data_IF_437110583140
#
_entry.id   IF_437110583140
#
_cell.length_a   1.000
_cell.length_b   1.000
_cell.length_c   1.000
_cell.angle_alpha   90.00
_cell.angle_beta   90.00
_cell.angle_gamma   90.00
#
_symmetry.space_group_name_H-M   'P 1'
#
loop_
_entity.id
_entity.type
_entity.pdbx_description
1 polymer ?
#
# COMPACT_ATOMS: atom_id res chain seq x y z
N UNK A 1 5.95 16.17 27.94
CA UNK A 1 5.73 14.69 27.08
C UNK A 1 6.26 15.06 26.03
N UNK A 2 7.32 14.03 25.70
CA UNK A 2 8.40 14.10 24.30
C UNK A 2 7.66 12.73 23.36
N UNK A 3 7.69 12.68 22.14
CA UNK A 3 7.73 11.37 20.77
C UNK A 3 7.87 10.12 21.97
N UNK A 4 8.69 10.00 22.33
CA UNK A 4 9.14 8.72 23.51
C UNK A 4 8.33 8.30 24.27
N UNK A 5 8.15 9.20 25.32
CA UNK A 5 7.52 8.92 26.28
C UNK A 5 5.64 9.13 25.78
N UNK A 6 5.41 9.41 24.90
CA UNK A 6 3.92 8.92 24.14
C UNK A 6 3.70 8.13 23.47
N UNK A 7 4.60 7.18 23.17
CA UNK A 7 4.93 5.97 22.38
C UNK A 7 5.05 4.86 23.75
N UNK A 8 5.76 5.60 24.77
CA UNK A 8 5.97 4.24 25.67
C UNK A 8 4.34 4.23 26.60
N UNK A 9 3.19 4.93 26.23
CA UNK A 9 1.85 4.91 27.06
C UNK A 9 1.80 3.39 26.63
N UNK A 10 1.49 2.95 25.84
CA UNK A 10 0.77 1.79 24.96
C UNK A 10 0.50 0.51 26.15
N UNK A 11 2.59 0.23 25.74
CA UNK A 11 3.12 -0.93 26.78
C UNK A 11 3.05 -0.47 28.78
N UNK A 12 2.65 0.73 28.58
CA UNK A 12 2.66 0.77 30.19
C UNK A 12 1.50 0.47 30.67
N UNK A 13 0.49 0.46 29.91
CA UNK A 13 -1.06 0.11 29.84
C UNK A 13 -1.42 -1.04 30.25
N UNK A 14 -0.18 -1.57 29.85
CA UNK A 14 0.05 -3.12 29.37
C UNK A 14 0.57 -4.03 30.62
N UNK A 15 0.71 -2.99 31.32
CA UNK A 15 1.26 -3.61 32.72
C UNK A 15 3.37 -3.87 32.29
N UNK A 16 3.88 -2.80 31.71
CA UNK A 16 5.59 -3.37 31.84
C UNK A 16 5.78 -2.08 32.56
N UNK A 17 7.09 -2.40 32.57
CA UNK A 17 8.11 -1.40 33.41
C UNK A 17 8.72 -0.20 32.41
N UNK A 18 8.63 1.04 32.88
CA UNK A 18 9.23 2.09 32.13
C UNK A 18 10.29 1.71 31.19
N UNK A 19 11.27 0.75 31.59
CA UNK A 19 12.28 0.63 31.22
C UNK A 19 11.71 -0.45 29.76
N UNK A 20 11.25 -1.78 29.85
CA UNK A 20 10.31 -2.70 29.25
C UNK A 20 10.07 -1.96 28.02
N UNK A 21 8.62 -0.70 28.43
CA UNK A 21 8.13 0.40 27.20
C UNK A 21 9.20 1.31 26.78
N UNK A 22 10.09 1.33 27.14
CA UNK A 22 11.11 2.15 26.76
C UNK A 22 11.91 1.75 25.21
N UNK A 23 12.23 0.41 25.84
CA UNK A 23 12.57 -0.58 24.42
C UNK A 23 11.84 -0.60 23.56
N UNK A 24 10.77 -1.23 23.66
CA UNK A 24 10.00 -1.06 23.15
C UNK A 24 9.40 0.13 22.41
N UNK A 25 8.50 0.81 22.82
CA UNK A 25 8.93 2.20 22.04
C UNK A 25 10.05 2.76 21.03
N UNK A 26 11.35 2.61 21.44
CA UNK A 26 12.56 2.53 20.74
C UNK A 26 12.46 1.89 19.74
N UNK A 27 12.07 0.52 19.78
CA UNK A 27 12.25 -0.44 18.56
C UNK A 27 10.90 0.15 17.40
N UNK A 28 9.60 0.05 18.49
CA UNK A 28 8.92 0.47 17.21
C UNK A 28 9.19 2.13 16.20
N UNK A 29 9.63 2.60 17.01
CA UNK A 29 9.43 4.05 16.30
C UNK A 29 10.97 4.23 15.64
N UNK A 30 11.93 3.19 15.77
CA UNK A 30 12.78 3.01 14.45
C UNK A 30 12.22 2.01 12.95
N UNK A 31 11.36 0.93 13.92
CA UNK A 31 10.95 0.32 12.32
C UNK A 31 10.02 0.95 11.62
N UNK A 32 8.92 2.07 12.30
CA UNK A 32 8.64 3.07 11.08
C UNK A 32 9.53 4.67 10.54
N UNK A 33 10.30 3.75 10.82
CA UNK A 33 11.37 5.23 10.03
C UNK A 33 11.93 6.51 10.89
N UNK A 34 11.33 6.90 11.90
CA UNK A 34 11.55 7.65 12.79
C UNK A 34 12.58 7.36 13.84
N UNK A 35 13.64 8.74 13.23
CA UNK A 35 14.98 9.05 13.86
C UNK A 35 15.60 9.57 15.12
N UNK A 36 16.10 8.64 15.82
CA UNK A 36 16.22 8.60 17.47
C UNK A 36 16.67 10.13 18.00
N UNK A 37 17.30 10.45 16.69
CA UNK A 37 17.49 12.52 16.92
C UNK A 37 16.48 13.27 17.20
N UNK A 38 14.77 12.92 16.94
CA UNK A 38 13.58 13.09 16.94
C UNK A 38 13.02 12.83 18.54
N UNK A 39 13.44 11.99 19.12
CA UNK A 39 12.70 11.29 20.14
C UNK A 39 12.18 12.15 21.34
N UNK A 40 13.06 12.95 21.30
CA UNK A 40 12.86 14.23 22.67
C UNK A 40 12.09 15.89 22.03
N UNK A 41 11.62 15.21 20.72
CA UNK A 41 11.03 16.46 20.29
C UNK A 41 9.24 16.38 20.82
N UNK A 42 8.56 17.34 20.85
CA UNK A 42 7.26 17.91 21.46
C UNK A 42 6.81 17.19 19.75
N UNK A 43 5.89 16.01 20.49
CA UNK A 43 4.75 15.73 19.25
C UNK A 43 3.95 16.50 18.25
N UNK A 44 3.86 17.78 19.29
CA UNK A 44 3.36 19.22 18.54
C UNK A 44 4.43 19.70 17.17
N UNK A 45 5.55 19.45 17.30
CA UNK A 45 6.60 19.50 16.73
C UNK A 45 6.78 18.88 15.23
N UNK A 46 5.87 18.24 15.20
CA UNK A 46 6.32 17.18 13.84
C UNK A 46 5.27 17.29 12.57
N UNK A 47 5.96 17.48 11.99
CA UNK A 47 5.44 17.18 10.70
C UNK A 47 4.04 16.27 10.24
N UNK A 48 3.17 16.11 9.39
CA UNK A 48 2.06 15.25 9.51
C UNK A 48 2.58 14.15 9.27
N UNK A 49 3.32 13.54 8.12
CA UNK A 49 3.74 12.35 8.37
C UNK A 49 4.69 11.82 9.21
N UNK A 50 5.75 12.74 10.17
CA UNK A 50 5.74 12.40 11.45
C UNK A 50 5.14 11.92 12.41
N UNK A 51 4.16 12.93 12.51
CA UNK A 51 2.86 12.23 13.49
C UNK A 51 2.24 10.65 13.52
N UNK A 52 1.62 10.54 11.80
CA UNK A 52 1.05 9.35 11.17
C UNK A 52 2.50 8.33 12.07
N UNK A 53 3.47 8.46 11.46
CA UNK A 53 4.46 7.63 11.98
C UNK A 53 4.68 6.96 13.23
N UNK A 54 4.81 8.40 14.16
CA UNK A 54 4.57 8.42 15.54
C UNK A 54 3.10 7.48 16.18
N UNK A 55 2.57 7.89 15.39
CA UNK A 55 1.02 7.05 15.72
C UNK A 55 1.29 5.42 15.86
N UNK A 56 1.29 5.42 14.52
CA UNK A 56 1.88 3.84 14.32
C UNK A 56 2.74 2.88 15.33
N UNK A 57 3.88 4.05 15.77
CA UNK A 57 4.82 3.52 16.31
C UNK A 57 4.15 3.38 17.96
N UNK A 58 3.22 3.89 18.28
CA UNK A 58 2.20 3.75 19.49
C UNK A 58 1.53 2.50 19.70
N UNK A 59 1.40 2.38 18.40
CA UNK A 59 0.29 0.59 18.28
C UNK A 59 1.15 -0.61 18.27
N UNK A 60 2.40 -0.16 17.53
CA UNK A 60 3.22 -0.94 17.32
C UNK A 60 4.07 -1.69 18.59
N UNK A 61 4.47 -0.69 19.55
CA UNK A 61 4.76 -0.67 20.69
C UNK A 61 4.38 -1.75 21.90
N UNK A 62 3.13 -2.13 21.47
CA UNK A 62 2.10 -3.08 22.34
C UNK A 62 2.30 -4.63 21.73
N UNK A 63 2.83 -4.50 20.74
CA UNK A 63 3.74 -6.14 20.00
C UNK A 63 2.28 -6.61 19.25
N UNK A 64 1.45 -5.82 18.70
CA UNK A 64 -0.27 -6.51 18.13
C UNK A 64 0.03 -7.89 17.62
N UNK A 65 -0.67 -8.37 17.49
CA UNK A 65 -1.11 -9.83 15.93
C UNK A 65 -1.82 -9.05 15.05
N UNK A 66 -2.73 -8.02 15.06
CA UNK A 66 -3.13 -7.42 13.85
C UNK A 66 -3.35 -5.90 13.94
N UNK A 67 -2.96 -5.34 13.20
CA UNK A 67 -2.58 -3.75 12.91
C UNK A 67 -4.01 -3.33 11.55
N UNK A 68 -4.58 -2.64 12.26
CA UNK A 68 -6.09 -1.93 11.30
C UNK A 68 -5.47 -0.59 11.11
N UNK A 69 -5.05 -0.17 10.08
CA UNK A 69 -4.72 1.25 9.44
C UNK A 69 -5.93 1.86 8.82
N UNK A 70 -6.83 2.95 9.38
CA UNK A 70 -7.66 3.83 8.55
C UNK A 70 -6.85 4.84 8.21
N UNK A 71 -7.10 5.08 6.66
CA UNK A 71 -6.41 6.20 5.45
C UNK A 71 -5.16 6.63 6.31
N UNK A 72 -4.21 5.62 6.57
CA UNK A 72 -2.60 5.93 7.00
C UNK A 72 -1.98 6.41 5.95
N UNK A 73 -2.37 6.81 4.80
CA UNK A 73 -1.70 8.03 4.11
C UNK A 73 -2.02 9.36 3.56
N UNK A 74 -3.23 9.44 3.99
CA UNK A 74 -4.54 10.89 3.94
C UNK A 74 -3.60 12.04 4.34
N UNK A 75 -3.46 13.04 3.45
CA UNK A 75 -2.87 14.05 3.59
C UNK A 75 -1.71 14.31 3.77
N UNK A 76 -0.94 13.41 2.79
CA UNK A 76 0.33 12.98 2.43
C UNK A 76 0.94 13.34 1.29
N UNK A 77 2.21 13.92 1.10
CA UNK A 77 2.48 14.19 0.00
C UNK A 77 2.79 12.73 -0.76
N UNK A 78 2.83 12.44 -2.21
CA UNK A 78 3.05 11.10 -2.77
C UNK A 78 4.38 10.62 -2.18
N UNK A 79 5.49 11.00 -1.78
CA UNK A 79 6.86 10.41 -1.63
C UNK A 79 6.54 10.00 0.15
N UNK A 80 5.87 11.04 0.94
CA UNK A 80 5.88 10.44 2.02
C UNK A 80 4.65 8.99 2.70
N UNK A 81 3.53 9.00 1.16
CA UNK A 81 2.60 8.51 1.23
C UNK A 81 3.60 6.89 0.52
N UNK A 82 4.48 6.86 -0.23
CA UNK A 82 4.60 5.51 -0.72
C UNK A 82 6.06 4.78 0.83
N UNK A 83 6.66 5.93 1.47
CA UNK A 83 8.06 5.50 2.39
C UNK A 83 6.82 4.91 3.67
N UNK A 84 5.65 5.53 3.59
CA UNK A 84 4.41 4.59 4.99
C UNK A 84 4.19 3.73 4.67
N UNK A 85 3.64 3.21 3.32
CA UNK A 85 3.33 2.37 2.88
C UNK A 85 4.21 0.81 2.89
N UNK A 86 5.37 1.82 2.18
CA UNK A 86 6.74 0.65 2.26
C UNK A 86 6.98 0.09 3.47
N UNK A 87 6.91 0.77 4.58
CA UNK A 87 7.40 0.53 5.72
C UNK A 87 6.05 -0.23 6.47
N UNK A 88 5.11 -0.39 6.47
CA UNK A 88 4.05 -0.73 6.61
C UNK A 88 4.64 -2.17 6.01
N UNK A 89 4.43 -2.44 4.43
CA UNK A 89 4.72 -3.69 4.18
C UNK A 89 6.03 -4.85 4.51
N UNK A 90 7.00 -3.98 4.88
CA UNK A 90 8.04 -4.15 5.64
C UNK A 90 8.22 -4.72 6.80
N UNK A 91 7.43 -4.01 7.75
CA UNK A 91 6.66 -4.51 9.17
C UNK A 91 5.67 -6.28 8.89
N UNK A 92 4.59 -6.10 7.92
CA UNK A 92 3.91 -7.58 7.37
C UNK A 92 5.11 -8.78 7.18
N UNK A 93 6.15 -8.23 6.44
CA UNK A 93 7.11 -9.39 5.97
C UNK A 93 7.83 -9.81 6.81
N UNK A 94 8.62 -8.44 8.14
CA UNK A 94 9.46 -9.02 8.89
C UNK A 94 9.05 -9.94 10.12
N UNK A 95 7.79 -9.11 10.86
CA UNK A 95 6.74 -9.73 11.89
C UNK A 95 5.99 -10.52 11.42
N UNK A 96 5.85 -10.73 10.44
CA UNK A 96 4.44 -11.64 10.03
C UNK A 96 3.07 -11.46 10.61
N UNK A 97 3.00 -9.77 11.33
CA UNK A 97 1.51 -9.40 11.86
C UNK A 97 0.40 -9.27 10.92
N UNK A 98 -0.50 -10.21 10.81
CA UNK A 98 -2.01 -9.69 9.98
C UNK A 98 -1.80 -8.04 9.71
N UNK A 99 -1.84 -7.10 9.14
CA UNK A 99 -2.49 -6.00 8.74
C UNK A 99 -3.49 -5.68 7.76
N UNK A 100 -4.60 -4.91 8.48
CA UNK A 100 -5.81 -4.55 7.37
C UNK A 100 -5.63 -3.15 7.18
N UNK A 101 -5.43 -2.65 6.03
CA UNK A 101 -5.77 -1.73 5.23
C UNK A 101 -6.97 -0.84 4.84
N UNK A 102 -7.44 -0.41 5.55
CA UNK A 102 -8.45 0.65 4.65
C UNK A 102 -8.36 2.04 4.37
N UNK A 103 -8.64 1.78 2.86
CA UNK A 103 -8.34 3.13 1.85
C UNK A 103 -9.10 2.94 1.02
N UNK A 104 -9.14 4.75 0.44
CA UNK A 104 -9.76 4.58 -1.36
C UNK A 104 -9.09 4.71 -2.04
N UNK A 105 -7.52 4.44 -1.86
CA UNK A 105 -6.39 4.74 -3.18
C UNK A 105 -6.31 3.21 -3.58
N UNK A 106 -7.14 3.02 -5.08
CA UNK A 106 -6.86 1.67 -5.52
C UNK A 106 -5.38 1.63 -5.76
N UNK A 107 -4.76 2.66 -6.42
CA UNK A 107 -3.69 2.03 -6.84
C UNK A 107 -2.11 1.27 -5.34
N UNK A 108 -2.51 2.31 -4.03
CA UNK A 108 -2.03 1.43 -3.05
C UNK A 108 -2.88 -0.07 -2.44
N UNK A 109 -3.76 0.49 -2.76
CA UNK A 109 -4.48 -1.10 -2.67
C UNK A 109 -3.90 -2.29 -3.67
N UNK A 110 -4.21 -2.04 -4.98
CA UNK A 110 -3.46 -2.63 -5.87
C UNK A 110 -2.24 -3.37 -5.37
N UNK A 111 -1.26 -2.20 -5.32
CA UNK A 111 0.16 -2.36 -5.32
C UNK A 111 0.74 -2.94 -3.64
N UNK A 112 0.22 -3.07 -2.48
CA UNK A 112 0.58 -3.36 -1.63
C UNK A 112 -0.39 -4.39 -0.52
N UNK A 113 -1.68 -4.36 -1.39
CA UNK A 113 -2.48 -5.79 -0.66
C UNK A 113 -2.67 -7.06 -1.24
N UNK A 114 -2.51 -8.73 -0.80
CA UNK A 114 -2.68 -9.73 -0.86
C UNK A 114 -3.95 -10.01 -1.38
N UNK A 115 -5.22 -9.34 -0.52
CA UNK A 115 -6.28 -9.73 -0.47
C UNK A 115 -7.01 -8.63 -0.51
N UNK A 116 -8.10 -8.53 -1.30
CA UNK A 116 -9.03 -7.49 -1.27
C UNK A 116 -10.37 -7.48 -1.02
N UNK A 117 -10.91 -7.17 -0.19
CA UNK A 117 -12.15 -6.95 0.29
C UNK A 117 -13.31 -5.43 0.07
N UNK A 118 -13.80 -6.17 -0.75
CA UNK A 118 -14.77 -4.90 -1.17
C UNK A 118 -16.49 -4.96 -0.57
N UNK A 119 -16.74 -3.61 0.64
CA UNK A 119 -17.70 -3.27 1.29
C UNK A 119 -18.82 -2.73 0.26
N UNK A 120 -20.14 -3.36 -0.22
CA UNK A 120 -21.08 -2.39 -0.38
C UNK A 120 -22.53 -2.48 0.31
N UNK A 121 -23.32 -1.39 1.08
CA UNK A 121 -24.09 -1.32 2.22
C UNK A 121 -24.15 -2.17 2.56
N UNK A 122 -23.30 -2.86 3.25
CA UNK A 122 -22.86 -3.22 4.90
C UNK A 122 -22.90 -4.93 4.48
N UNK A 123 -22.81 -5.48 3.35
CA UNK A 123 -22.06 -6.74 2.94
C UNK A 123 -21.04 -7.24 1.97
N UNK A 124 -20.56 -7.92 2.20
CA UNK A 124 -19.32 -7.89 1.07
C UNK A 124 -19.73 -8.14 -0.39
N UNK A 125 -19.16 -7.85 -1.38
CA UNK A 125 -19.50 -7.58 -2.33
C UNK A 125 -18.39 -8.34 -2.83
N UNK A 126 -16.88 -8.24 -2.71
CA UNK A 126 -15.97 -9.02 -3.43
C UNK A 126 -15.02 -9.56 -2.07
N UNK A 127 -14.67 -10.46 -2.01
CA UNK A 127 -13.02 -10.90 -1.23
C UNK A 127 -12.52 -11.48 -1.94
N UNK A 128 -11.56 -11.50 -2.75
CA UNK A 128 -10.32 -12.06 -3.82
C UNK A 128 -9.14 -11.68 -3.76
N UNK A 129 -7.83 -11.68 -4.52
CA UNK A 129 -6.85 -10.69 -4.95
C UNK A 129 -7.12 -9.98 -5.92
N UNK A 130 -6.06 -8.79 -5.60
CA UNK A 130 -6.86 -7.65 -6.42
C UNK A 130 -6.89 -7.55 -7.65
N UNK A 131 -6.00 -8.26 -8.39
CA UNK A 131 -6.14 -8.51 -9.68
C UNK A 131 -7.57 -8.95 -10.06
N UNK A 132 -8.04 -10.08 -9.57
CA UNK A 132 -9.68 -10.40 -9.95
C UNK A 132 -10.48 -9.47 -9.52
N UNK A 133 -10.29 -8.93 -8.34
CA UNK A 133 -11.80 -7.69 -7.92
C UNK A 133 -11.56 -6.91 -9.05
N UNK A 134 -10.04 -6.08 -9.56
CA UNK A 134 -10.08 -4.94 -10.32
C UNK A 134 -10.57 -5.62 -11.97
N UNK A 135 -10.52 -6.75 -12.24
CA UNK A 135 -10.92 -7.46 -13.36
C UNK A 135 -12.36 -6.69 -13.79
N UNK A 136 -13.43 -6.78 -12.62
CA UNK A 136 -14.91 -6.36 -12.34
C UNK A 136 -15.00 -4.84 -12.11
N UNK A 137 -14.20 -4.03 -12.99
CA UNK A 137 -13.94 -2.41 -12.70
C UNK A 137 -15.31 -1.52 -13.53
N UNK A 138 -16.33 -2.47 -14.01
CA UNK A 138 -17.65 -1.43 -14.20
C UNK A 138 -19.01 -2.03 -13.07
N UNK A 139 -18.18 -3.28 -12.50
CA UNK A 139 -19.46 -3.57 -11.40
C UNK A 139 -18.54 -2.64 -10.22
N UNK A 140 -17.86 -2.12 -9.75
CA UNK A 140 -17.27 -1.43 -9.04
C UNK A 140 -17.62 -0.09 -9.19
N UNK A 141 -17.32 0.33 -10.02
CA UNK A 141 -18.05 1.73 -10.85
C UNK A 141 -19.42 1.63 -10.30
N UNK A 142 -20.70 0.97 -10.49
CA UNK A 142 -21.75 1.07 -10.34
C UNK A 142 -21.83 1.15 -8.28
N UNK A 143 -20.93 0.40 -8.20
CA UNK A 143 -20.91 1.11 -6.13
C UNK A 143 -20.56 1.95 -6.26
N UNK A 144 -19.88 3.15 -6.99
CA UNK A 144 -19.05 4.18 -7.07
C UNK A 144 -17.85 4.36 -6.58
N UNK A 145 -17.06 2.80 -6.44
CA UNK A 145 -15.57 3.08 -6.39
C UNK A 145 -14.92 2.77 -7.69
N UNK A 146 -13.80 2.84 -8.01
CA UNK A 146 -12.93 3.22 -8.93
C UNK A 146 -12.26 1.94 -9.23
N UNK A 147 -11.21 1.20 -10.12
CA UNK A 147 -10.62 0.84 -10.80
C UNK A 147 -9.16 1.58 -10.50
N UNK A 148 -7.89 0.72 -9.96
CA UNK A 148 -6.87 1.93 -10.79
C UNK A 148 -6.46 2.29 -12.05
N UNK A 149 -6.23 3.35 -12.18
CA UNK A 149 -5.99 4.15 -13.85
C UNK A 149 -5.24 3.37 -14.75
N UNK A 150 -4.22 2.57 -14.41
CA UNK A 150 -3.74 1.05 -14.98
C UNK A 150 -4.89 0.17 -16.15
N UNK A 151 -5.63 -0.34 -15.05
CA UNK A 151 -6.32 -0.79 -15.36
C UNK A 151 -7.59 -0.64 -16.75
N UNK A 152 -8.20 0.65 -16.54
CA UNK A 152 -8.85 1.35 -17.45
C UNK A 152 -7.91 1.48 -18.98
N UNK A 153 -6.44 1.90 -18.63
CA UNK A 153 -5.56 2.07 -19.98
C UNK A 153 -5.38 0.16 -20.92
N UNK A 154 -5.26 -0.50 -19.40
CA UNK A 154 -5.14 -1.72 -20.25
C UNK A 154 -5.97 -2.48 -20.97
N UNK A 155 -7.22 -2.58 -20.60
CA UNK A 155 -8.66 -2.97 -21.04
C UNK A 155 -8.53 -2.08 -22.14
N UNK A 156 -8.17 -0.81 -22.62
CA UNK A 156 -8.67 0.47 -23.75
C UNK A 156 -7.26 -0.35 -24.85
N UNK A 157 -5.92 -0.09 -24.65
CA UNK A 157 -4.93 -1.04 -24.88
C UNK A 157 -5.50 -2.73 -25.57
N UNK A 158 -6.04 -3.43 -24.90
CA UNK A 158 -6.87 -4.52 -25.24
C UNK A 158 -7.77 -4.44 -27.01
N UNK A 159 -8.88 -3.56 -26.33
CA UNK A 159 -9.81 -3.36 -27.61
C UNK A 159 -9.07 -2.48 -28.82
N UNK A 160 -7.65 -1.84 -28.34
CA UNK A 160 -7.37 -1.74 -29.65
C UNK A 160 -6.31 -2.64 -30.41
N UNK A 161 -6.50 -3.61 -29.88
CA UNK A 161 -5.73 -5.13 -30.58
C UNK A 161 -3.89 -5.24 -30.22
N UNK A 162 -3.88 -4.67 -28.78
CA UNK A 162 -2.61 -4.87 -27.99
C UNK A 162 -2.45 -6.25 -28.08
N UNK A 163 -1.50 -7.12 -27.54
CA UNK A 163 -1.72 -8.21 -27.29
C UNK A 163 -0.68 -8.00 -25.55
N UNK A 164 -1.84 -7.52 -24.73
CA UNK A 164 -1.50 -7.29 -23.56
C UNK A 164 -2.34 -7.39 -22.52
N UNK A 165 -1.90 -7.55 -21.64
CA UNK A 165 -2.98 -8.95 -20.55
C UNK A 165 -3.74 -7.66 -19.58
N UNK A 166 -5.00 -7.15 -19.65
CA UNK A 166 -5.93 -6.75 -19.13
C UNK A 166 -5.92 -6.86 -17.67
N UNK A 167 -5.51 -7.83 -17.27
CA UNK A 167 -5.63 -8.16 -15.46
C UNK A 167 -4.55 -7.46 -15.09
N UNK A 168 -3.74 -6.73 -15.58
CA UNK A 168 -2.38 -5.50 -14.62
C UNK A 168 -3.10 -4.38 -14.14
N UNK A 169 -2.97 -4.73 -12.67
CA UNK A 169 -3.31 -3.10 -11.90
C UNK A 169 -2.31 -2.77 -11.54
N UNK A 170 -0.91 -2.59 -11.65
CA UNK A 170 0.32 -1.94 -11.43
C UNK A 170 0.86 -1.15 -12.81
N UNK A 171 1.22 -0.01 -12.06
CA UNK A 171 2.34 0.75 -13.60
C UNK A 171 3.69 -0.15 -13.94
N UNK A 172 3.92 -0.59 -12.78
CA UNK A 172 5.20 -1.87 -13.05
C UNK A 172 5.41 -3.13 -13.92
N UNK A 173 4.07 -3.71 -13.77
CA UNK A 173 3.08 -4.64 -14.72
C UNK A 173 3.12 -4.20 -15.99
N UNK A 174 1.93 -3.11 -16.32
CA UNK A 174 1.79 -2.55 -17.35
C UNK A 174 2.88 -2.06 -18.35
N UNK A 175 4.02 -2.39 -17.51
CA UNK A 175 5.14 -1.00 -18.57
C UNK A 175 5.75 -2.37 -18.55
N UNK A 176 5.79 -3.60 -18.45
CA UNK A 176 6.70 -4.52 -18.65
C UNK A 176 6.07 -5.32 -20.22
N UNK A 177 4.69 -5.15 -19.62
CA UNK A 177 3.63 -5.78 -20.54
C UNK A 177 3.86 -5.20 -21.97
N UNK A 178 3.33 -3.82 -21.89
CA UNK A 178 3.34 -2.70 -23.20
C UNK A 178 4.69 -3.11 -23.94
N UNK A 179 5.98 -3.08 -23.02
CA UNK A 179 7.15 -2.81 -23.77
C UNK A 179 7.49 -4.83 -24.56
N UNK A 180 7.18 -5.35 -23.68
CA UNK A 180 6.95 -6.68 -24.40
C UNK A 180 6.16 -7.14 -25.46
N UNK A 181 4.92 -6.50 -25.66
CA UNK A 181 3.86 -6.21 -26.52
C UNK A 181 4.41 -5.66 -27.56
N UNK A 182 4.93 -4.41 -27.49
CA UNK A 182 5.87 -3.34 -28.64
C UNK A 182 6.38 -4.12 -29.37
N UNK A 183 7.16 -4.88 -28.94
CA UNK A 183 8.93 -5.72 -29.29
C UNK A 183 8.46 -6.93 -30.16
N UNK A 184 7.41 -7.62 -29.47
CA UNK A 184 6.70 -8.56 -30.70
C UNK A 184 6.24 -8.32 -31.91
N UNK A 185 5.53 -7.58 -31.67
CA UNK A 185 4.89 -6.44 -32.94
C UNK A 185 6.17 -5.72 -33.93
N UNK A 186 6.71 -5.24 -33.38
CA UNK A 186 8.05 -4.76 -34.42
C UNK A 186 8.79 -5.75 -35.12
N UNK A 187 9.00 -7.06 -34.07
CA UNK A 187 9.53 -8.57 -34.77
C UNK A 187 9.02 -8.70 -35.67
N UNK A 188 7.34 -8.96 -35.27
CA UNK A 188 6.62 -9.49 -36.95
C UNK A 188 6.68 -8.80 -37.78
N UNK A 189 6.42 -7.13 -37.81
CA UNK A 189 6.25 -6.27 -38.87
C UNK A 189 7.74 -6.60 -39.94
N UNK A 190 9.36 -6.75 -39.27
CA UNK A 190 10.26 -6.59 -39.57
C UNK A 190 10.57 -8.21 -40.64
N UNK A 191 10.02 -9.45 -39.97
CA UNK A 191 9.57 -10.61 -40.62
C UNK A 191 8.70 -10.83 -41.42
N UNK A 192 7.64 -9.94 -41.62
CA UNK A 192 6.51 -10.14 -42.79
C UNK A 192 7.02 -9.10 -43.72
N UNK A 193 8.18 -8.19 -43.76
CA UNK A 193 8.56 -7.39 -44.93
C UNK A 193 9.78 -8.36 -46.02
N UNK A 194 10.28 -9.22 -45.50
CA UNK A 194 10.87 -10.30 -46.35
C UNK A 194 10.15 -10.65 -47.60
N UNK A 195 8.87 -10.95 -47.65
CA UNK A 195 8.32 -11.83 -48.54
C UNK A 195 7.12 -10.87 -49.53
N UNK A 196 8.11 -10.35 -50.50
CA UNK A 196 7.56 -9.94 -51.88
C UNK A 196 9.06 -9.17 -52.41
N UNK A 197 9.57 -10.75 -53.24
CA UNK A 197 9.93 -10.26 -54.17
C UNK A 197 10.23 -11.75 -54.88
#
# INVERSE_FOLDING_TARGET
SDVLSDVCFGPMNQGKSREEAEEEAKKALLQVGFKEKNFKKSPFDLSGGQKKRVAIAGVLAMNPKILILDEPTAGLDPKGRDEILDQIAELHKVRGITIILVSHSMEDVAKYVERLIVVNHGKIAFDDIPKKVFAHYKELEEMGLAAPQITYIMHALKEKGLPVDPADTTVEEAKQDILHALREMNSSLLKGGVQND
#
